data_IF_195655978748
#
_entry.id   IF_195655978748
#
_cell.length_a   1.000
_cell.length_b   1.000
_cell.length_c   1.000
_cell.angle_alpha   90.00
_cell.angle_beta   90.00
_cell.angle_gamma   90.00
#
_symmetry.space_group_name_H-M   'P 1'
#
loop_
_entity.id
_entity.type
_entity.pdbx_description
1 polymer ?
#
# COMPACT_ATOMS: atom_id res chain seq x y z
N UNK A 1 7.97 -8.84 -7.60
CA UNK A 1 7.74 -7.75 -8.89
C UNK A 1 6.39 -7.51 -9.00
N UNK A 2 6.43 -5.94 -8.89
CA UNK A 2 5.05 -4.97 -8.90
C UNK A 2 4.51 -4.64 -9.63
N UNK A 3 3.45 -5.48 -10.82
CA UNK A 3 2.77 -5.13 -12.05
C UNK A 3 1.80 -4.01 -11.94
N UNK A 4 1.84 -3.13 -12.47
CA UNK A 4 1.80 -1.61 -12.44
C UNK A 4 0.19 -1.57 -13.16
N UNK A 5 -0.08 -2.54 -12.60
CA UNK A 5 -1.65 -2.41 -12.80
C UNK A 5 -3.08 -1.93 -11.61
N UNK A 6 -3.86 -1.59 -11.91
CA UNK A 6 -5.26 -0.95 -10.89
C UNK A 6 -5.50 -2.43 -10.00
N UNK A 7 -5.68 -3.50 -11.02
CA UNK A 7 -5.95 -4.67 -10.32
C UNK A 7 -4.76 -5.31 -9.47
N UNK A 8 -3.41 -4.89 -9.31
CA UNK A 8 -2.62 -5.44 -7.96
C UNK A 8 -2.43 -3.78 -7.50
N UNK A 9 -2.66 -3.43 -8.09
CA UNK A 9 -2.71 -1.97 -6.41
C UNK A 9 -3.89 -2.77 -5.71
N UNK A 10 -4.96 -2.82 -6.04
CA UNK A 10 -6.11 -2.90 -5.15
C UNK A 10 -5.90 -4.50 -4.44
N UNK A 11 -5.14 -5.29 -4.84
CA UNK A 11 -5.21 -6.56 -4.11
C UNK A 11 -3.96 -6.21 -3.01
N UNK A 12 -3.19 -5.49 -3.48
CA UNK A 12 -2.04 -5.16 -2.72
C UNK A 12 -2.74 -4.48 -1.30
N UNK A 13 -4.11 -3.32 -1.71
CA UNK A 13 -4.63 -2.51 -0.38
C UNK A 13 -5.27 -3.30 0.24
N UNK A 14 -5.88 -4.51 -0.35
CA UNK A 14 -6.54 -4.86 0.11
C UNK A 14 -5.70 -6.05 1.39
N UNK A 15 -4.47 -6.11 1.46
CA UNK A 15 -3.81 -7.09 2.32
C UNK A 15 -3.06 -6.36 2.92
N UNK A 16 -2.89 -4.96 2.96
CA UNK A 16 -3.17 -3.86 3.87
C UNK A 16 -3.15 -4.24 5.53
N UNK A 17 -2.16 -4.20 6.09
CA UNK A 17 -2.54 -4.64 7.62
C UNK A 17 -1.98 -2.99 8.76
N UNK A 18 -3.26 -1.96 8.43
CA UNK A 18 -2.96 -0.52 9.18
C UNK A 18 -2.18 -0.75 10.56
N UNK A 19 -2.54 -1.47 10.90
CA UNK A 19 -2.36 -1.34 12.70
C UNK A 19 -0.88 -2.14 12.70
N UNK A 20 -0.25 -3.17 12.10
CA UNK A 20 0.86 -3.46 11.94
C UNK A 20 2.12 -2.50 11.55
N UNK A 21 1.86 -1.45 9.96
CA UNK A 21 2.60 -0.82 9.69
C UNK A 21 2.92 0.21 10.93
N UNK A 22 1.56 0.99 11.15
CA UNK A 22 1.88 1.75 12.27
C UNK A 22 2.45 1.40 13.61
N UNK A 23 2.30 0.68 13.96
CA UNK A 23 3.49 -0.09 14.90
C UNK A 23 5.19 -0.25 14.51
N UNK A 24 4.84 -0.72 13.31
CA UNK A 24 6.47 -1.12 13.07
C UNK A 24 6.74 -0.30 11.27
N UNK A 25 6.62 0.88 11.64
CA UNK A 25 6.76 2.40 10.40
C UNK A 25 7.92 2.74 10.17
N UNK A 26 8.86 2.43 11.41
CA UNK A 26 10.24 3.10 11.47
C UNK A 26 11.40 2.12 12.47
N UNK A 27 11.09 0.39 11.43
CA UNK A 27 11.68 -0.59 11.76
C UNK A 27 12.12 -1.16 10.01
N UNK A 28 13.59 -1.39 10.45
CA UNK A 28 14.05 -1.90 9.03
C UNK A 28 13.31 -3.16 8.46
N UNK A 29 12.60 -4.11 9.26
CA UNK A 29 11.66 -5.23 8.68
C UNK A 29 10.26 -4.64 9.14
N UNK A 30 9.78 -3.50 8.79
CA UNK A 30 8.81 -3.31 9.16
C UNK A 30 7.47 -3.91 8.33
N UNK A 31 6.20 -3.66 8.29
CA UNK A 31 5.41 -4.23 8.08
C UNK A 31 4.99 -3.17 6.73
N UNK A 32 5.72 -3.01 5.96
CA UNK A 32 5.34 -2.10 4.92
C UNK A 32 4.86 -2.39 3.64
N UNK A 33 3.53 -1.41 3.53
CA UNK A 33 3.01 -1.53 2.46
C UNK A 33 3.14 -1.25 1.50
N UNK A 34 4.11 -0.37 0.81
CA UNK A 34 4.33 -0.84 -0.48
C UNK A 34 4.11 -0.51 -1.47
N UNK A 35 2.49 0.31 -1.12
CA UNK A 35 1.46 1.10 -2.09
C UNK A 35 2.31 2.54 -2.88
N UNK A 36 3.54 2.79 -2.52
CA UNK A 36 4.24 4.29 -2.95
C UNK A 36 4.35 3.97 -4.60
N UNK A 37 4.98 3.08 -5.01
CA UNK A 37 4.59 3.26 -6.54
C UNK A 37 3.42 3.56 -7.11
N UNK A 38 2.06 3.13 -6.88
CA UNK A 38 0.63 2.55 -6.97
C UNK A 38 0.16 4.29 -7.09
N UNK A 39 0.54 4.73 -5.82
CA UNK A 39 0.01 6.26 -5.83
C UNK A 39 1.57 6.97 -6.16
N UNK A 40 2.06 7.11 -6.75
CA UNK A 40 2.64 7.93 -7.20
C UNK A 40 2.74 7.75 -9.13
N UNK A 41 1.87 7.01 -9.30
CA UNK A 41 1.87 6.33 -10.73
C UNK A 41 0.23 6.90 -10.80
N UNK A 42 -0.50 7.49 -9.66
CA UNK A 42 -2.16 7.57 -9.89
C UNK A 42 -2.89 6.55 -10.19
N UNK A 43 -2.33 4.91 -9.95
CA UNK A 43 -3.37 3.86 -9.77
C UNK A 43 -3.81 3.64 -8.41
N UNK A 44 -3.81 4.28 -8.01
CA UNK A 44 -4.25 4.06 -6.15
C UNK A 44 -4.45 5.90 -6.17
N UNK A 45 -4.98 6.17 -5.18
CA UNK A 45 -5.38 7.44 -5.09
C UNK A 45 -5.67 7.49 -3.36
N UNK A 46 -5.03 8.70 -2.91
CA UNK A 46 -5.17 8.88 -1.27
C UNK A 46 -6.35 8.56 -0.41
N UNK A 47 -7.80 9.08 -1.13
CA UNK A 47 -9.22 8.85 -0.62
C UNK A 47 -9.15 7.18 -0.58
N UNK A 48 -8.68 6.40 -2.17
CA UNK A 48 -9.15 5.29 -1.60
C UNK A 48 -8.43 4.25 -0.99
N UNK A 49 -7.20 4.56 -0.34
CA UNK A 49 -6.31 4.44 0.39
C UNK A 49 -7.17 4.48 1.72
N UNK A 50 -7.48 5.62 1.80
CA UNK A 50 -8.38 5.82 3.28
C UNK A 50 -9.28 4.94 3.79
N UNK A 51 -10.27 4.91 2.23
CA UNK A 51 -11.28 3.96 2.53
C UNK A 51 -11.28 2.61 2.77
N UNK A 52 -10.37 1.92 1.93
CA UNK A 52 -9.86 0.67 2.36
C UNK A 52 -9.09 0.25 3.77
#
# INVERSE_FOLDING_TARGET
MFPPTRQAALARLDAVRPNDYARSRNAIDGAVTCLSPYITHGLLSLPEVLAG
#
